data_IF_859836630367
#
_entry.id   IF_859836630367
#
_cell.length_a   1.000
_cell.length_b   1.000
_cell.length_c   1.000
_cell.angle_alpha   90.00
_cell.angle_beta   90.00
_cell.angle_gamma   90.00
#
_symmetry.space_group_name_H-M   'P 1'
#
loop_
_entity.id
_entity.type
_entity.pdbx_description
1 polymer ?
#
# COMPACT_ATOMS: atom_id res chain seq x y z
N UNK A 1 13.07 -20.72 9.95
CA UNK A 1 12.92 -20.59 11.39
C UNK A 1 11.46 -22.35 11.58
N UNK A 2 11.52 -23.07 10.36
CA UNK A 2 10.05 -23.81 9.68
C UNK A 2 10.10 -25.13 9.86
N UNK A 3 11.43 -25.56 9.98
CA UNK A 3 11.34 -27.38 10.48
C UNK A 3 11.09 -27.93 11.93
N UNK A 4 11.66 -27.12 12.69
CA UNK A 4 11.68 -26.86 14.19
C UNK A 4 10.79 -26.29 15.11
N UNK A 5 9.28 -25.51 14.22
CA UNK A 5 8.35 -25.20 15.11
C UNK A 5 7.36 -26.65 14.82
N UNK A 6 7.61 -27.41 13.09
CA UNK A 6 6.64 -28.38 13.18
C UNK A 6 6.64 -30.01 13.95
N UNK A 7 8.03 -29.66 14.81
CA UNK A 7 8.73 -30.76 15.56
C UNK A 7 7.98 -30.52 17.18
N UNK A 8 7.12 -29.12 17.18
CA UNK A 8 6.38 -29.04 18.39
C UNK A 8 5.26 -28.57 18.60
N UNK A 9 4.62 -28.30 17.58
CA UNK A 9 3.55 -28.07 17.25
C UNK A 9 3.22 -28.46 15.72
N UNK A 10 1.94 -29.40 15.36
CA UNK A 10 1.84 -29.78 14.07
C UNK A 10 0.42 -29.26 13.64
N UNK A 11 0.26 -27.58 13.11
CA UNK A 11 -1.03 -27.25 13.38
C UNK A 11 -1.12 -27.07 11.59
N UNK A 12 -2.16 -26.21 10.95
CA UNK A 12 -2.25 -26.22 9.29
C UNK A 12 -1.98 -24.87 9.34
N UNK A 13 -1.94 -24.09 10.16
CA UNK A 13 -0.68 -23.04 10.32
C UNK A 13 0.62 -23.16 10.33
N UNK A 14 1.35 -23.83 11.16
CA UNK A 14 2.61 -23.79 10.86
C UNK A 14 2.87 -24.52 9.43
N UNK A 15 1.75 -25.89 8.96
CA UNK A 15 2.19 -25.96 7.70
C UNK A 15 2.16 -25.62 6.60
N UNK A 16 1.00 -24.55 6.66
CA UNK A 16 1.00 -23.32 5.68
C UNK A 16 2.18 -22.50 5.42
N UNK A 17 2.48 -22.18 6.93
CA UNK A 17 3.74 -21.12 6.77
C UNK A 17 5.09 -22.21 6.07
N UNK A 18 5.55 -23.33 6.35
CA UNK A 18 6.64 -24.22 6.18
C UNK A 18 5.98 -24.13 4.47
N UNK A 19 4.97 -24.71 3.78
CA UNK A 19 5.11 -24.90 2.57
C UNK A 19 4.83 -23.04 2.03
N UNK A 20 4.53 -22.22 2.46
CA UNK A 20 4.87 -20.46 1.66
C UNK A 20 6.42 -20.51 1.53
N UNK A 21 7.09 -20.75 3.01
CA UNK A 21 8.53 -20.61 3.04
C UNK A 21 9.74 -21.76 1.94
N UNK A 22 8.75 -22.77 1.23
CA UNK A 22 8.95 -23.72 0.88
C UNK A 22 9.10 -23.31 -0.98
N UNK A 23 7.82 -22.59 -0.76
CA UNK A 23 7.16 -22.65 -2.28
C UNK A 23 7.84 -21.05 -2.84
N UNK A 24 7.92 -20.37 -1.83
CA UNK A 24 8.50 -19.26 -1.51
C UNK A 24 9.99 -19.00 -3.07
N UNK A 25 10.08 -18.80 -3.52
CA UNK A 25 11.06 -18.16 -4.96
C UNK A 25 10.33 -16.95 -5.64
N UNK A 26 10.96 -15.95 -4.89
CA UNK A 26 10.44 -14.89 -5.93
C UNK A 26 11.52 -14.46 -6.86
N UNK A 27 11.30 -14.06 -8.15
CA UNK A 27 11.85 -14.11 -9.22
C UNK A 27 12.06 -12.86 -9.97
N UNK A 28 13.39 -12.15 -10.04
CA UNK A 28 13.68 -11.19 -10.51
C UNK A 28 13.36 -11.23 -12.02
N UNK A 29 12.11 -10.75 -12.43
CA UNK A 29 11.32 -10.96 -13.56
C UNK A 29 11.91 -9.83 -14.88
N UNK A 30 12.26 -8.91 -14.62
CA UNK A 30 12.43 -7.42 -15.63
C UNK A 30 13.17 -6.60 -14.67
N UNK A 31 14.08 -5.72 -15.58
CA UNK A 31 14.56 -4.17 -15.78
C UNK A 31 13.92 -3.42 -16.22
N UNK A 32 13.07 -2.56 -15.91
CA UNK A 32 12.43 -1.44 -16.52
C UNK A 32 13.73 -0.16 -16.66
N UNK A 33 14.35 0.31 -17.76
CA UNK A 33 15.47 1.03 -17.59
C UNK A 33 14.59 2.49 -18.54
N UNK A 34 14.89 3.96 -18.27
CA UNK A 34 14.74 4.96 -19.09
C UNK A 34 14.81 6.28 -18.51
N UNK A 35 14.75 5.92 -17.12
CA UNK A 35 15.45 7.19 -16.09
C UNK A 35 16.43 7.35 -16.32
N UNK A 36 16.95 9.10 -16.02
CA UNK A 36 18.42 9.04 -16.39
C UNK A 36 19.08 9.45 -14.91
N UNK A 37 18.11 9.88 -13.73
CA UNK A 37 18.68 10.12 -12.09
C UNK A 37 17.62 8.77 -11.42
N UNK A 38 18.14 8.62 -9.72
CA UNK A 38 17.51 7.95 -9.13
C UNK A 38 16.04 7.70 -9.41
N UNK A 39 15.30 6.51 -9.36
CA UNK A 39 13.71 6.55 -9.29
C UNK A 39 13.27 6.73 -7.44
N UNK A 40 12.60 7.78 -7.75
CA UNK A 40 11.66 7.95 -6.19
C UNK A 40 11.17 6.98 -5.62
N UNK A 41 9.52 6.86 -6.74
CA UNK A 41 8.60 6.83 -6.14
C UNK A 41 8.00 5.44 -7.56
N UNK A 42 7.56 4.78 -7.03
CA UNK A 42 7.22 3.60 -7.93
C UNK A 42 4.92 3.40 -7.65
N UNK A 43 4.42 3.06 -8.72
CA UNK A 43 3.25 2.70 -7.88
C UNK A 43 2.33 2.22 -9.06
N UNK A 44 1.75 1.06 -8.79
CA UNK A 44 0.67 0.32 -9.51
C UNK A 44 -0.61 1.29 -9.81
N UNK A 45 -1.09 1.54 -11.24
CA UNK A 45 -2.38 1.63 -11.32
C UNK A 45 -3.42 0.16 -11.39
N UNK A 46 -4.58 0.45 -10.43
CA UNK A 46 -5.56 -0.39 -10.23
C UNK A 46 -6.04 -1.11 -11.10
N UNK A 47 -6.32 -0.82 -12.11
CA UNK A 47 -7.33 -0.79 -13.32
C UNK A 47 -6.81 -1.18 -14.14
N UNK A 48 -5.20 -0.87 -14.92
CA UNK A 48 -5.02 -1.60 -16.10
C UNK A 48 -3.58 -2.02 -16.50
N UNK A 49 -3.15 -2.50 -15.52
CA UNK A 49 -1.68 -3.12 -15.34
C UNK A 49 -0.47 -2.09 -16.25
N UNK A 50 -0.93 -0.92 -15.61
CA UNK A 50 0.05 0.31 -16.10
C UNK A 50 1.01 0.52 -14.73
N UNK A 51 2.39 0.74 -14.76
CA UNK A 51 3.14 0.92 -13.24
C UNK A 51 3.60 2.25 -13.71
N UNK A 52 3.17 3.47 -13.12
CA UNK A 52 3.71 4.26 -13.07
C UNK A 52 4.97 4.43 -12.43
N UNK A 53 6.42 5.30 -12.92
CA UNK A 53 7.65 5.70 -11.69
C UNK A 53 7.96 6.78 -12.12
N UNK A 54 8.28 7.83 -10.80
CA UNK A 54 8.44 8.99 -10.30
C UNK A 54 10.41 8.90 -10.21
N UNK A 55 10.85 10.36 -10.91
CA UNK A 55 12.51 9.79 -10.82
C UNK A 55 13.25 11.53 -9.97
N UNK A 56 14.44 11.62 -9.81
CA UNK A 56 15.16 12.84 -9.54
C UNK A 56 15.60 13.72 -11.12
N UNK A 57 15.40 12.59 -12.06
CA UNK A 57 15.66 13.22 -13.45
C UNK A 57 14.26 13.92 -13.85
N UNK A 58 13.58 14.17 -12.94
CA UNK A 58 12.07 15.50 -13.09
C UNK A 58 11.09 14.54 -14.34
N UNK A 59 11.39 13.72 -14.35
CA UNK A 59 9.55 12.68 -15.10
C UNK A 59 9.61 11.57 -14.29
N UNK A 60 7.93 11.55 -14.72
CA UNK A 60 7.54 10.32 -14.89
C UNK A 60 7.25 9.70 -16.06
N UNK A 61 7.53 8.04 -15.92
CA UNK A 61 7.98 7.33 -17.06
C UNK A 61 6.45 6.28 -16.47
N UNK A 62 5.14 5.80 -17.45
CA UNK A 62 4.16 4.87 -17.41
C UNK A 62 5.18 3.91 -18.07
N UNK A 63 4.65 2.69 -17.81
CA UNK A 63 5.44 1.35 -18.07
C UNK A 63 4.25 0.15 -18.22
N UNK A 64 3.95 -0.11 -19.44
CA UNK A 64 3.11 -1.39 -19.61
C UNK A 64 3.54 -2.21 -18.90
N UNK A 65 3.14 -2.80 -17.95
CA UNK A 65 3.55 -4.53 -17.20
C UNK A 65 3.97 -5.56 -18.00
N UNK A 66 3.10 -5.86 -18.69
CA UNK A 66 3.00 -7.08 -19.54
C UNK A 66 4.32 -7.19 -20.64
N UNK A 67 4.50 -5.68 -21.69
CA UNK A 67 5.00 -6.01 -22.52
C UNK A 67 6.66 -5.59 -21.69
N UNK A 68 6.46 -4.99 -20.58
CA UNK A 68 7.81 -3.95 -19.97
C UNK A 68 8.51 -3.03 -20.60
N UNK A 69 7.59 -2.12 -21.71
CA UNK A 69 7.84 -1.45 -22.05
C UNK A 69 7.14 0.18 -22.18
N UNK A 70 7.90 1.16 -21.77
CA UNK A 70 7.07 2.47 -21.85
C UNK A 70 5.84 2.68 -22.79
N UNK A 71 5.09 2.89 -22.04
CA UNK A 71 3.37 3.72 -22.92
C UNK A 71 3.92 4.41 -23.56
N UNK A 72 5.08 5.47 -23.79
CA UNK A 72 5.68 6.42 -24.87
C UNK A 72 6.24 7.59 -23.94
N UNK A 73 6.49 8.34 -24.45
CA UNK A 73 8.07 9.42 -24.42
C UNK A 73 7.09 9.90 -22.48
N UNK A 74 8.58 10.15 -21.54
CA UNK A 74 8.19 10.63 -20.34
C UNK A 74 7.36 11.73 -19.99
N UNK A 75 6.56 11.67 -18.88
CA UNK A 75 5.56 12.90 -18.67
C UNK A 75 6.74 13.95 -17.73
N UNK A 76 6.43 15.07 -18.93
CA UNK A 76 7.44 16.53 -18.75
C UNK A 76 6.88 17.40 -17.93
N UNK A 77 7.08 18.37 -16.97
CA UNK A 77 6.64 19.07 -16.55
C UNK A 77 7.14 19.77 -15.13
N UNK A 78 7.46 19.14 -14.34
CA UNK A 78 8.87 19.58 -13.07
C UNK A 78 9.38 19.93 -13.56
N UNK A 79 10.06 20.96 -12.45
CA UNK A 79 11.51 21.57 -12.13
C UNK A 79 12.27 21.24 -11.70
N UNK A 80 12.03 20.58 -10.64
CA UNK A 80 12.43 19.61 -9.32
C UNK A 80 12.30 18.29 -9.58
N UNK A 81 12.90 17.32 -8.61
CA UNK A 81 12.94 15.94 -8.73
C UNK A 81 11.63 15.53 -8.40
N UNK A 82 10.46 14.56 -8.99
CA UNK A 82 9.58 14.10 -8.28
C UNK A 82 9.67 13.19 -7.24
N UNK A 83 8.73 13.43 -6.28
CA UNK A 83 9.14 12.58 -5.01
C UNK A 83 7.71 11.71 -5.11
N UNK A 84 6.73 11.39 -5.54
CA UNK A 84 5.91 10.93 -4.55
C UNK A 84 4.72 10.55 -6.03
N UNK A 85 4.46 9.29 -6.56
CA UNK A 85 3.34 9.30 -8.02
C UNK A 85 2.25 8.27 -7.21
N UNK A 86 1.54 8.65 -7.58
CA UNK A 86 0.24 7.97 -7.53
C UNK A 86 -0.70 7.93 -8.24
N UNK A 87 -1.72 6.71 -8.25
CA UNK A 87 -2.97 6.82 -9.22
C UNK A 87 -4.66 6.84 -8.30
N UNK A 88 -5.07 7.43 -9.05
CA UNK A 88 -6.68 7.28 -8.02
C UNK A 88 -7.54 6.11 -8.34
N UNK A 89 -7.78 5.70 -7.20
CA UNK A 89 -8.94 4.67 -7.09
C UNK A 89 -9.39 3.49 -8.32
N UNK A 90 -10.27 5.20 -9.09
CA UNK A 90 -10.34 4.22 -10.72
C UNK A 90 -9.19 3.85 -11.54
N UNK A 91 -7.99 4.32 -11.33
CA UNK A 91 -7.35 4.25 -12.36
C UNK A 91 -7.00 5.25 -13.25
N UNK A 92 -8.13 6.35 -13.49
CA UNK A 92 -7.85 7.46 -14.78
C UNK A 92 -7.02 8.55 -14.40
N UNK A 93 -6.88 8.70 -13.14
CA UNK A 93 -5.97 9.88 -13.14
C UNK A 93 -4.59 9.30 -12.06
N UNK A 94 -3.29 9.94 -12.74
CA UNK A 94 -1.94 9.95 -12.13
C UNK A 94 -1.80 11.08 -11.23
N UNK A 95 -1.56 11.34 -10.18
CA UNK A 95 -1.04 12.59 -9.39
C UNK A 95 0.65 12.30 -9.40
N UNK A 96 1.10 13.48 -9.22
CA UNK A 96 2.42 13.56 -9.41
C UNK A 96 3.19 14.91 -8.48
N UNK A 97 3.90 14.39 -7.74
CA UNK A 97 4.09 15.66 -6.24
C UNK A 97 5.83 15.47 -6.58
N UNK A 98 6.33 16.57 -6.28
CA UNK A 98 7.86 17.04 -6.71
C UNK A 98 8.29 18.29 -5.55
N UNK A 99 9.52 18.34 -5.83
CA UNK A 99 10.31 19.25 -5.03
C UNK A 99 10.36 20.79 -4.97
N UNK A 100 9.28 20.46 -6.22
CA UNK A 100 9.21 22.35 -6.66
C UNK A 100 8.00 22.80 -5.90
N UNK A 101 7.65 21.88 -5.42
CA UNK A 101 6.22 21.92 -4.95
C UNK A 101 5.06 22.48 -5.18
N UNK A 102 5.20 21.61 -6.45
CA UNK A 102 3.80 21.23 -7.21
C UNK A 102 3.39 20.22 -7.56
N UNK A 103 2.19 19.43 -7.69
CA UNK A 103 1.13 18.35 -7.60
C UNK A 103 0.92 18.62 -8.85
N UNK A 104 1.00 17.74 -10.18
CA UNK A 104 0.35 17.82 -11.44
C UNK A 104 -0.15 16.50 -11.19
N UNK A 105 -2.11 16.54 -12.11
CA UNK A 105 -2.68 15.78 -12.04
C UNK A 105 -2.34 15.25 -13.67
N UNK A 106 -2.56 14.05 -14.10
CA UNK A 106 -2.88 13.66 -15.31
C UNK A 106 -3.36 12.61 -15.48
N UNK A 107 -4.49 12.47 -16.98
CA UNK A 107 -4.95 11.99 -17.50
C UNK A 107 -4.13 10.72 -18.03
N UNK A 108 -4.67 9.34 -17.73
CA UNK A 108 -3.60 8.19 -17.93
C UNK A 108 -4.02 7.84 -19.28
N UNK A 109 -5.01 7.78 -19.93
CA UNK A 109 -5.44 7.40 -21.04
C UNK A 109 -5.12 8.97 -22.08
N UNK A 110 -5.13 9.93 -22.39
CA UNK A 110 -4.50 10.82 -23.10
C UNK A 110 -2.96 11.06 -23.08
N UNK A 111 -2.44 10.91 -20.96
CA UNK A 111 -0.75 11.49 -20.87
C UNK A 111 -1.38 12.80 -20.84
N UNK A 112 -1.72 13.49 -21.00
CA UNK A 112 -2.08 14.96 -21.12
C UNK A 112 -2.24 15.33 -19.48
N UNK A 113 -1.54 16.47 -18.51
CA UNK A 113 -1.56 17.45 -17.59
C UNK A 113 -2.88 18.29 -17.70
N UNK A 114 -3.60 17.85 -16.14
CA UNK A 114 -4.67 18.59 -16.35
C UNK A 114 -4.27 19.93 -15.27
N UNK A 115 -4.75 20.95 -15.94
CA UNK A 115 -4.06 22.33 -15.30
C UNK A 115 -5.20 22.83 -14.43
N UNK A 116 -5.14 24.11 -13.63
CA UNK A 116 -4.03 24.39 -12.74
C UNK A 116 -3.04 23.27 -11.98
N UNK A 117 -1.89 23.34 -11.78
CA UNK A 117 -1.27 22.23 -10.72
C UNK A 117 -1.78 22.34 -9.52
N UNK A 118 -1.41 21.58 -8.46
CA UNK A 118 -2.01 22.10 -7.32
C UNK A 118 -0.51 22.18 -6.45
N UNK A 119 -0.68 22.46 -4.88
CA UNK A 119 0.62 22.47 -4.45
C UNK A 119 0.80 21.51 -3.42
N UNK A 120 2.01 21.03 -3.36
CA UNK A 120 2.51 19.77 -2.51
C UNK A 120 3.59 19.49 -2.71
N UNK A 121 4.22 18.46 -1.58
CA UNK A 121 5.29 17.38 -1.70
C UNK A 121 4.97 16.34 -2.09
N UNK A 122 4.46 15.60 -0.96
CA UNK A 122 4.09 14.00 -1.01
C UNK A 122 2.40 14.59 -1.32
N UNK A 123 1.83 13.08 -1.60
CA UNK A 123 0.53 12.42 -1.88
C UNK A 123 0.09 11.52 -1.68
N UNK A 124 -1.19 11.34 -1.35
CA UNK A 124 -2.29 10.61 -1.54
C UNK A 124 -3.59 10.43 -1.46
N UNK A 125 -4.08 9.87 -2.44
CA UNK A 125 -5.76 9.84 -2.91
C UNK A 125 -6.70 9.08 -2.04
N UNK A 126 -7.65 9.75 -1.64
CA UNK A 126 -8.71 9.07 -0.87
C UNK A 126 -9.04 7.70 -0.99
N UNK A 127 -9.37 6.72 -0.77
CA UNK A 127 -10.14 5.52 -1.43
C UNK A 127 -11.45 5.40 -2.24
N UNK A 128 -11.83 6.26 -2.08
CA UNK A 128 -13.04 6.86 -2.96
C UNK A 128 -12.58 7.66 -4.10
N UNK A 129 -11.52 8.41 -4.00
CA UNK A 129 -11.21 9.02 -5.16
C UNK A 129 -11.36 10.72 -5.10
N UNK A 130 -12.24 10.86 -4.71
CA UNK A 130 -12.90 12.29 -4.30
C UNK A 130 -12.01 13.60 -3.91
N UNK A 131 -11.09 13.08 -3.00
CA UNK A 131 -9.75 13.93 -1.94
C UNK A 131 -8.43 13.47 -2.89
N UNK A 132 -7.20 14.49 -2.52
CA UNK A 132 -6.14 14.21 -2.50
C UNK A 132 -5.79 15.56 -1.46
N UNK A 133 -4.72 14.34 -0.75
CA UNK A 133 -4.34 14.67 0.53
C UNK A 133 -2.88 14.95 -0.15
N UNK A 134 -2.17 16.48 0.30
CA UNK A 134 -0.80 17.18 -0.34
C UNK A 134 -0.29 17.16 0.94
N UNK A 135 0.97 16.96 1.68
CA UNK A 135 1.83 17.43 2.27
C UNK A 135 3.16 18.81 1.62
N UNK A 136 2.92 19.91 2.47
CA UNK A 136 3.95 20.94 1.42
C UNK A 136 4.90 20.70 2.13
N UNK A 137 6.27 21.65 1.67
CA UNK A 137 7.61 21.44 2.10
C UNK A 137 7.38 22.30 3.30
N UNK A 138 6.33 23.11 3.58
CA UNK A 138 6.51 23.95 4.95
C UNK A 138 5.74 23.22 5.90
N UNK A 139 5.36 22.15 6.06
CA UNK A 139 4.41 20.53 6.77
C UNK A 139 2.89 21.17 6.75
N UNK A 140 2.37 21.79 5.91
CA UNK A 140 1.19 22.11 5.85
C UNK A 140 0.32 20.84 5.15
N UNK A 141 -0.53 19.86 5.33
CA UNK A 141 -1.12 19.02 4.89
C UNK A 141 -2.79 19.65 4.24
N UNK A 142 -2.39 19.76 3.11
CA UNK A 142 -4.24 19.63 2.33
C UNK A 142 -4.70 18.30 1.96
N UNK A 143 -6.19 18.92 2.03
CA UNK A 143 -7.05 18.40 1.13
C UNK A 143 -7.43 18.79 -0.06
N UNK A 144 -7.35 18.23 -1.03
CA UNK A 144 -7.91 18.92 -2.22
C UNK A 144 -8.99 18.02 -2.62
N UNK A 145 -10.05 19.11 -3.47
CA UNK A 145 -10.99 18.67 -4.04
C UNK A 145 -11.10 18.34 -5.15
N UNK A 146 -10.93 17.12 -5.70
CA UNK A 146 -10.59 16.76 -7.14
C UNK A 146 -11.84 17.03 -8.04
N UNK A 147 -12.66 17.87 -8.02
CA UNK A 147 -13.90 18.19 -8.92
C UNK A 147 -13.96 19.50 -9.09
N UNK A 148 -13.51 19.92 -7.78
CA UNK A 148 -13.31 21.41 -8.25
C UNK A 148 -11.61 21.81 -8.06
N UNK A 149 -10.64 21.03 -7.90
CA UNK A 149 -9.67 21.32 -7.88
C UNK A 149 -9.31 22.67 -6.82
N UNK A 150 -10.01 22.71 -5.97
CA UNK A 150 -10.03 23.85 -4.57
C UNK A 150 -9.18 23.14 -3.24
N UNK A 151 -8.66 23.65 -2.55
CA UNK A 151 -8.35 23.19 -0.96
C UNK A 151 -9.35 23.13 -0.36
N UNK A 152 -9.68 22.20 0.39
CA UNK A 152 -10.54 22.21 1.13
C UNK A 152 -9.86 22.48 3.07
N UNK A 153 -10.87 23.99 3.40
CA UNK A 153 -10.82 24.42 4.42
C UNK A 153 -11.14 24.04 5.36
N UNK A 154 -10.52 24.16 6.72
CA UNK A 154 -9.30 24.95 7.10
C UNK A 154 -8.03 23.22 6.74
N UNK A 155 -6.98 23.75 6.56
CA UNK A 155 -6.13 22.80 6.49
C UNK A 155 -5.80 21.79 7.04
N UNK A 156 -5.97 20.56 7.57
CA UNK A 156 -5.35 19.39 8.13
C UNK A 156 -4.48 19.29 9.30
N UNK A 157 -3.80 19.99 8.88
CA UNK A 157 -2.05 20.85 9.70
C UNK A 157 -1.34 22.08 9.38
N UNK A 158 -0.92 22.64 10.24
CA UNK A 158 -0.51 23.68 10.02
C UNK A 158 0.37 24.03 11.00
N UNK A 159 1.63 23.60 10.86
CA UNK A 159 2.92 24.02 11.67
C UNK A 159 4.05 24.07 11.03
N UNK A 160 4.67 25.07 10.99
CA UNK A 160 5.69 26.00 10.14
C UNK A 160 7.02 25.64 11.31
N UNK A 161 7.17 23.79 10.20
CA UNK A 161 8.94 23.37 10.73
C UNK A 161 8.90 22.34 10.55
N UNK A 162 8.22 21.23 9.99
CA UNK A 162 8.70 20.19 9.54
C UNK A 162 7.81 19.96 8.43
N UNK A 163 8.33 19.55 6.99
CA UNK A 163 7.93 18.94 6.08
C UNK A 163 7.66 17.00 5.90
N UNK A 164 6.37 16.40 5.89
CA UNK A 164 5.82 15.21 5.92
C UNK A 164 6.05 14.59 4.81
N UNK A 165 6.92 13.24 5.06
CA UNK A 165 7.78 12.70 3.90
C UNK A 165 6.16 11.68 3.19
N UNK A 166 5.74 11.38 3.93
CA UNK A 166 4.65 10.26 3.50
C UNK A 166 3.22 10.47 3.63
N UNK A 167 2.23 10.39 3.08
CA UNK A 167 0.86 10.57 3.72
C UNK A 167 0.03 9.17 3.47
N UNK A 168 -1.24 8.57 4.05
CA UNK A 168 -1.38 7.57 3.19
C UNK A 168 -3.30 7.48 4.34
N UNK A 169 -4.32 7.28 3.73
CA UNK A 169 -5.59 6.99 4.02
C UNK A 169 -5.59 5.77 4.33
N UNK A 170 -6.50 5.37 5.94
CA UNK A 170 -7.00 4.25 6.15
C UNK A 170 -7.92 3.94 4.94
N UNK A 171 -7.95 2.53 4.98
CA UNK A 171 -8.74 1.76 3.82
C UNK A 171 -10.33 2.04 3.33
N UNK A 172 -10.85 2.45 4.73
CA UNK A 172 -11.93 3.34 4.57
C UNK A 172 -12.57 4.59 4.59
N UNK A 173 -10.88 5.01 3.92
CA UNK A 173 -11.00 6.75 3.77
C UNK A 173 -10.95 7.80 5.15
N UNK A 174 -11.24 7.14 6.47
CA UNK A 174 -11.81 7.97 7.58
C UNK A 174 -10.93 9.24 7.88
N UNK A 175 -9.30 7.98 8.27
CA UNK A 175 -8.52 8.50 8.82
C UNK A 175 -7.45 9.02 7.91
N UNK A 176 -6.59 10.02 8.37
CA UNK A 176 -5.20 9.78 7.33
C UNK A 176 -3.99 9.86 8.36
N UNK A 177 -3.45 9.44 8.03
CA UNK A 177 -1.70 9.10 8.67
C UNK A 177 -0.49 9.49 7.98
N UNK A 178 -0.07 10.58 8.67
CA UNK A 178 1.14 11.17 8.27
C UNK A 178 2.16 10.87 8.79
N UNK A 179 3.73 10.87 8.80
CA UNK A 179 5.06 10.71 9.18
C UNK A 179 5.50 12.08 9.69
N UNK A 180 6.00 12.31 10.72
CA UNK A 180 6.85 13.08 11.36
C UNK A 180 8.45 12.74 11.38
N UNK A 181 9.06 14.13 11.41
CA UNK A 181 10.32 14.01 11.50
C UNK A 181 11.11 13.73 13.12
N UNK A 182 9.96 13.42 13.80
CA UNK A 182 10.84 13.96 15.22
C UNK A 182 10.31 11.98 15.68
N UNK A 183 10.46 11.19 14.58
CA UNK A 183 9.72 9.83 14.53
C UNK A 183 8.00 9.65 15.11
N UNK A 184 7.37 10.72 14.91
CA UNK A 184 5.75 10.85 15.56
C UNK A 184 4.75 10.06 14.19
N UNK A 185 3.57 9.38 14.57
CA UNK A 185 2.96 9.33 13.42
C UNK A 185 1.60 9.85 14.17
N UNK A 186 1.41 10.96 12.71
CA UNK A 186 -0.05 11.76 13.31
C UNK A 186 -0.99 11.25 12.90
N UNK A 187 -1.99 10.79 13.05
CA UNK A 187 -3.40 10.93 12.77
C UNK A 187 -4.35 11.96 12.66
N UNK A 188 -5.10 11.89 11.51
CA UNK A 188 -6.30 12.87 11.79
C UNK A 188 -7.76 11.89 11.27
N UNK A 189 -8.56 12.47 11.80
CA UNK A 189 -9.96 12.70 10.68
C UNK A 189 -10.30 13.15 9.56
N UNK A 190 -10.25 12.83 8.64
CA UNK A 190 -10.42 13.37 7.18
C UNK A 190 -11.88 14.03 7.20
N UNK A 191 -12.66 13.48 7.43
CA UNK A 191 -14.12 14.87 7.38
C UNK A 191 -13.61 15.50 8.62
N UNK A 192 -13.92 16.04 10.11
CA UNK A 192 -13.94 16.22 10.73
C UNK A 192 -12.33 17.64 11.29
N UNK A 193 -11.52 16.98 10.81
CA UNK A 193 -10.01 17.49 10.49
C UNK A 193 -9.37 17.43 11.46
N UNK A 194 -10.04 16.99 12.06
CA UNK A 194 -9.93 16.80 14.19
C UNK A 194 -8.60 15.88 14.04
N UNK A 195 -7.13 16.32 14.65
CA UNK A 195 -5.96 15.54 14.83
C UNK A 195 -6.45 14.40 15.93
N UNK A 196 -6.77 12.74 15.52
CA UNK A 196 -6.73 11.45 16.34
C UNK A 196 -5.80 11.55 17.18
N UNK A 197 -4.51 11.97 17.13
CA UNK A 197 -3.36 11.37 17.81
C UNK A 197 -1.96 11.84 17.24
N UNK A 198 -1.49 12.16 18.35
CA UNK A 198 -0.18 12.79 18.53
C UNK A 198 1.06 11.54 19.05
N UNK A 199 1.44 10.75 18.52
CA UNK A 199 1.84 9.44 19.24
C UNK A 199 3.14 9.03 18.91
N UNK A 200 4.12 9.02 19.40
CA UNK A 200 5.36 7.82 18.92
C UNK A 200 5.07 6.85 18.42
N UNK A 201 5.99 6.27 17.38
CA UNK A 201 5.92 5.26 16.72
C UNK A 201 6.33 4.16 17.57
N UNK A 202 7.28 4.73 18.43
CA UNK A 202 8.08 3.74 18.93
C UNK A 202 9.72 3.29 18.60
N UNK A 203 9.79 4.21 17.32
CA UNK A 203 11.18 3.89 16.57
C UNK A 203 12.19 5.34 17.44
N UNK A 204 13.56 4.86 17.31
CA UNK A 204 14.10 5.55 18.08
C UNK A 204 14.80 6.55 17.21
N UNK A 205 14.33 6.73 15.73
CA UNK A 205 14.47 7.59 14.90
C UNK A 205 13.51 7.93 14.03
N UNK A 206 13.46 8.99 12.85
CA UNK A 206 12.72 9.38 12.13
C UNK A 206 11.82 8.41 10.99
N UNK A 207 10.37 8.86 11.21
CA UNK A 207 9.80 7.50 10.77
C UNK A 207 9.96 8.03 9.00
N UNK A 208 10.42 7.39 8.10
CA UNK A 208 10.86 7.32 6.90
C UNK A 208 9.61 6.72 5.57
N UNK A 209 8.85 5.84 6.08
CA UNK A 209 7.58 5.03 5.15
C UNK A 209 6.19 4.77 6.21
N UNK A 210 5.52 4.64 5.70
CA UNK A 210 3.95 4.34 6.61
C UNK A 210 3.00 4.00 5.49
N UNK A 211 2.52 2.49 5.92
CA UNK A 211 1.23 1.95 4.48
C UNK A 211 0.54 1.41 5.70
N UNK A 212 -0.73 1.53 5.51
CA UNK A 212 -1.82 0.81 6.31
C UNK A 212 -2.29 -0.49 5.29
N UNK A 213 -2.59 -1.68 6.45
CA UNK A 213 -3.04 -2.78 6.37
C UNK A 213 -4.58 -2.38 5.61
N UNK A 214 -5.18 -3.37 4.57
CA UNK A 214 -6.31 -3.42 4.06
C UNK A 214 -7.80 -3.94 5.25
N UNK A 215 -6.67 -4.26 6.22
CA UNK A 215 -7.41 -4.37 7.91
C UNK A 215 -7.45 -3.32 8.54
N UNK A 216 -6.87 -2.31 8.67
CA UNK A 216 -6.66 -1.02 9.36
C UNK A 216 -5.63 -0.66 10.01
N UNK A 217 -5.00 -1.48 9.84
CA UNK A 217 -3.38 -2.00 10.76
C UNK A 217 -2.66 -0.74 9.91
N UNK A 218 -1.97 -0.07 10.47
CA UNK A 218 -0.19 0.74 9.91
C UNK A 218 0.93 -0.48 10.41
N UNK A 219 2.02 -0.21 9.51
CA UNK A 219 3.27 -0.38 9.85
C UNK A 219 3.57 0.99 9.79
N UNK A 220 4.80 1.26 9.95
CA UNK A 220 5.54 2.74 10.12
C UNK A 220 7.40 1.55 9.93
N UNK A 221 8.20 2.06 8.95
CA UNK A 221 9.47 1.95 8.40
C UNK A 221 10.80 3.22 8.97
N UNK A 222 11.48 2.88 9.69
CA UNK A 222 12.33 3.77 10.00
C UNK A 222 14.04 3.82 9.86
N UNK A 223 14.45 5.02 9.72
CA UNK A 223 15.91 5.02 10.01
C UNK A 223 16.58 4.65 10.84
N UNK A 224 15.81 3.98 11.83
CA UNK A 224 16.85 3.33 12.49
C UNK A 224 16.61 1.66 12.38
N UNK A 225 16.40 1.56 11.31
CA UNK A 225 16.45 0.21 10.35
C UNK A 225 15.04 -1.10 10.85
N UNK A 226 14.60 -0.89 11.93
CA UNK A 226 13.66 -1.37 12.27
C UNK A 226 12.27 -0.85 11.38
N UNK A 227 10.75 -2.00 10.62
CA UNK A 227 9.56 -1.83 10.74
C UNK A 227 9.27 -2.24 12.21
N UNK A 228 7.73 -1.47 12.72
CA UNK A 228 6.92 -1.25 13.53
C UNK A 228 5.35 -1.66 13.11
N UNK A 229 5.15 -2.53 13.59
CA UNK A 229 3.22 -3.08 13.10
C UNK A 229 2.96 -3.83 14.18
N UNK A 230 1.71 -2.91 14.78
CA UNK A 230 1.58 -3.14 16.06
C UNK A 230 1.97 -2.93 17.34
N UNK A 231 2.28 -4.20 18.19
CA UNK A 231 3.40 -4.63 18.93
C UNK A 231 4.71 -5.42 18.37
N UNK A 232 4.79 -5.68 16.85
CA UNK A 232 5.77 -5.96 16.64
C UNK A 232 7.02 -5.37 16.41
N UNK A 233 7.86 -5.53 16.60
CA UNK A 233 9.08 -4.58 15.77
C UNK A 233 9.76 -5.61 15.18
N UNK A 234 10.01 -5.67 13.87
CA UNK A 234 10.72 -6.77 12.60
C UNK A 234 12.04 -6.05 12.56
N UNK A 235 13.33 -6.85 12.91
CA UNK A 235 14.71 -6.42 12.74
C UNK A 235 15.09 -7.66 11.32
N UNK A 236 15.56 -7.14 10.26
CA UNK A 236 16.79 -7.52 9.50
C UNK A 236 16.88 -6.62 8.06
N UNK A 237 16.52 -5.85 8.59
CA UNK A 237 17.30 -4.54 7.20
C UNK A 237 18.65 -3.91 8.39
N UNK A 238 19.64 -3.40 7.48
CA UNK A 238 21.02 -3.42 8.43
C UNK A 238 21.25 -2.00 7.95
N UNK A 239 19.82 -0.88 6.86
CA UNK A 239 20.05 0.61 7.18
C UNK A 239 18.54 1.07 6.98
N UNK A 240 18.44 2.17 6.32
CA UNK A 240 16.70 2.90 6.55
C UNK A 240 15.87 2.14 5.62
N UNK A 241 14.57 1.78 6.40
CA UNK A 241 13.45 0.95 5.45
C UNK A 241 12.83 2.45 5.16
N UNK A 242 13.03 2.63 3.99
CA UNK A 242 12.66 3.56 2.32
C UNK A 242 11.13 3.47 2.12
N UNK A 243 10.74 2.89 2.27
CA UNK A 243 9.69 2.28 1.87
C UNK A 243 8.80 0.76 1.91
N UNK A 244 7.21 0.87 2.79
CA UNK A 244 6.79 -0.44 3.42
C UNK A 244 5.31 -0.27 1.79
N UNK A 245 5.29 -1.38 1.77
CA UNK A 245 3.50 -1.80 1.19
C UNK A 245 3.23 -3.03 1.49
N UNK A 246 2.31 -3.08 1.54
CA UNK A 246 1.02 -4.36 1.93
C UNK A 246 0.74 -4.83 0.91
N UNK A 247 0.49 -6.02 0.57
CA UNK A 247 0.00 -6.66 -0.72
C UNK A 247 -1.62 -6.37 -0.72
N UNK A 248 -2.33 -6.92 -1.95
CA UNK A 248 -3.68 -6.62 -1.53
C UNK A 248 -4.76 -7.21 -1.02
N UNK A 249 -4.09 -8.67 -1.13
CA UNK A 249 -4.83 -9.51 0.08
C UNK A 249 -4.11 -9.09 1.63
N UNK A 250 -3.22 -8.60 2.11
CA UNK A 250 -2.90 -7.90 3.31
C UNK A 250 -2.17 -9.24 4.07
N UNK A 251 -2.02 -10.21 3.35
CA UNK A 251 -0.74 -11.08 3.83
C UNK A 251 0.02 -11.14 3.85
N UNK A 252 0.76 -10.53 3.16
CA UNK A 252 2.51 -9.84 3.02
C UNK A 252 2.44 -8.26 2.99
N UNK A 253 3.63 -8.37 3.81
CA UNK A 253 4.48 -6.60 3.69
C UNK A 253 5.43 -6.83 2.94
N UNK A 254 5.92 -5.80 2.21
CA UNK A 254 7.00 -5.88 1.67
C UNK A 254 7.62 -4.36 2.03
N UNK A 255 9.00 -5.02 1.96
CA UNK A 255 10.06 -3.09 2.46
C UNK A 255 11.15 -3.31 1.64
N UNK A 256 11.18 -1.93 1.52
CA UNK A 256 12.23 -1.62 0.82
C UNK A 256 13.47 -0.70 1.41
N UNK A 257 14.78 -1.06 1.29
CA UNK A 257 15.54 -0.28 2.65
C UNK A 257 17.02 0.17 1.21
N UNK A 258 17.59 0.97 2.52
CA UNK A 258 18.90 1.76 2.14
C UNK A 258 20.37 0.74 1.56
N UNK A 259 19.86 -0.85 2.17
CA UNK A 259 20.57 -1.43 2.39
C UNK A 259 20.92 -2.35 1.26
N UNK A 260 19.85 -1.84 0.40
CA UNK A 260 19.83 -2.38 -1.07
C UNK A 260 18.85 -3.61 -1.62
N UNK A 261 18.30 -3.79 -0.40
CA UNK A 261 17.50 -5.21 -0.73
C UNK A 261 15.74 -4.53 -0.17
N UNK A 262 15.24 -5.91 -0.74
CA UNK A 262 13.67 -5.75 0.30
C UNK A 262 13.38 -7.08 0.72
N UNK A 263 12.77 -7.14 1.69
CA UNK A 263 12.46 -8.08 1.82
C UNK A 263 10.68 -8.24 2.41
N UNK A 264 10.19 -9.69 1.86
CA UNK A 264 8.81 -10.07 1.96
C UNK A 264 8.56 -10.44 3.12
N UNK A 265 7.60 -10.22 4.14
CA UNK A 265 7.12 -10.38 5.70
C UNK A 265 6.01 -11.14 5.31
N UNK A 266 5.92 -12.86 5.95
CA UNK A 266 4.43 -13.24 6.20
C UNK A 266 4.12 -12.37 7.40
N UNK A 267 2.78 -11.81 7.33
CA UNK A 267 2.15 -10.70 8.10
C UNK A 267 0.48 -11.56 8.46
N UNK A 268 0.46 -12.72 7.65
CA UNK A 268 -0.99 -13.42 7.50
C UNK A 268 -1.20 -13.56 8.91
N UNK A 269 -0.17 -13.91 9.71
CA UNK A 269 -0.37 -14.48 11.19
C UNK A 269 -0.36 -13.36 12.28
N UNK A 270 -1.61 -13.00 12.05
CA UNK A 270 -2.23 -11.61 13.21
C UNK A 270 -1.42 -12.11 14.74
N UNK A 271 -1.21 -13.45 15.11
CA UNK A 271 -0.70 -13.41 16.52
C UNK A 271 0.37 -13.96 16.81
N UNK A 272 0.84 -13.93 15.43
CA UNK A 272 2.27 -14.87 15.76
C UNK A 272 3.09 -13.69 15.19
N UNK A 273 4.63 -13.62 15.72
CA UNK A 273 5.56 -12.61 14.68
C UNK A 273 5.35 -12.63 13.58
N UNK A 274 5.70 -11.92 12.45
CA UNK A 274 5.79 -11.60 11.58
C UNK A 274 7.64 -12.21 10.81
N UNK A 275 7.45 -12.99 9.84
CA UNK A 275 8.19 -14.20 9.51
C UNK A 275 8.77 -13.82 7.94
N UNK A 276 10.08 -13.17 8.14
CA UNK A 276 10.75 -13.16 7.02
C UNK A 276 10.77 -14.06 5.94
N UNK A 277 10.47 -13.85 5.02
CA UNK A 277 10.35 -15.44 3.94
C UNK A 277 11.73 -15.11 2.77
N UNK A 278 12.03 -13.91 2.16
CA UNK A 278 13.44 -13.82 1.63
C UNK A 278 13.80 -12.55 1.60
N UNK A 279 15.08 -11.90 1.05
CA UNK A 279 15.66 -10.65 0.75
C UNK A 279 15.32 -11.58 -0.76
N UNK A 280 14.83 -10.31 -1.43
CA UNK A 280 15.09 -9.72 -2.94
C UNK A 280 16.51 -9.38 -3.22
N UNK A 281 17.00 -9.41 -4.14
CA UNK A 281 18.31 -8.91 -4.32
C UNK A 281 18.89 -8.56 -5.71
N UNK A 282 19.08 -7.51 -5.79
CA UNK A 282 18.87 -7.41 -7.45
C UNK A 282 19.50 -5.61 -7.73
N UNK A 283 18.79 -4.79 -6.67
CA UNK A 283 19.47 -3.60 -7.03
C UNK A 283 20.54 -3.32 -6.62
N UNK A 284 21.62 -2.38 -6.95
CA UNK A 284 22.56 -1.81 -7.03
C UNK A 284 23.36 -0.79 -5.90
N UNK A 285 22.43 -0.09 -5.87
CA UNK A 285 21.63 1.09 -4.86
C UNK A 285 20.66 1.24 -3.70
N UNK A 286 20.25 2.22 -3.16
CA UNK A 286 19.00 2.05 -2.21
C UNK A 286 17.65 1.76 -2.63
N UNK A 287 16.90 1.41 -2.11
CA UNK A 287 15.54 0.72 -2.72
C UNK A 287 14.83 1.82 -2.24
N UNK A 288 14.46 2.85 -2.71
CA UNK A 288 13.45 4.04 -2.45
C UNK A 288 11.95 3.56 -2.14
N UNK A 289 11.19 2.89 -2.84
CA UNK A 289 10.06 2.78 -3.02
C UNK A 289 9.58 1.28 -3.41
N UNK A 290 8.64 0.38 -2.87
CA UNK A 290 7.87 -0.79 -3.53
C UNK A 290 6.83 -0.55 -3.75
N UNK A 291 5.60 -1.42 -4.68
CA UNK A 291 4.55 -1.41 -4.38
C UNK A 291 4.37 -3.04 -5.06
N UNK A 292 3.34 -3.40 -4.33
CA UNK A 292 2.51 -4.83 -5.19
C UNK A 292 1.54 -4.50 -6.05
N UNK A 293 1.13 -5.27 -7.39
CA UNK A 293 0.39 -5.07 -8.61
C UNK A 293 -0.83 -5.22 -7.78
N UNK A 294 -2.12 -4.77 -8.47
CA UNK A 294 -3.51 -4.87 -7.90
C UNK A 294 -3.81 -6.44 -7.47
N UNK A 295 -3.47 -7.31 -8.32
CA UNK A 295 -3.78 -8.48 -8.58
C UNK A 295 -2.70 -9.73 -7.49
N UNK A 296 -1.72 -9.09 -6.72
CA UNK A 296 -0.28 -9.15 -5.67
C UNK A 296 0.16 -9.97 -6.72
N UNK A 297 0.43 -10.61 -7.77
CA UNK A 297 1.44 -11.30 -8.47
C UNK A 297 2.48 -10.96 -8.54
N UNK A 298 2.32 -9.64 -9.16
CA UNK A 298 3.44 -8.72 -9.01
C UNK A 298 4.44 -7.78 -8.14
N UNK A 299 5.82 -7.15 -7.42
CA UNK A 299 5.99 -6.59 -6.64
C UNK A 299 6.86 -5.59 -7.65
N UNK A 300 6.87 -4.50 -7.43
CA UNK A 300 7.81 -3.30 -7.97
C UNK A 300 8.64 -2.45 -7.00
N UNK A 301 9.99 -2.13 -7.75
CA UNK A 301 11.18 -1.64 -6.39
C UNK A 301 11.54 -0.75 -7.64
N UNK A 302 11.43 0.43 -7.23
CA UNK A 302 12.28 1.50 -7.61
C UNK A 302 13.57 1.96 -6.67
N UNK A 303 14.28 2.37 -6.90
CA UNK A 303 16.09 2.42 -6.73
C UNK A 303 16.80 3.82 -7.44
N UNK A 304 17.50 3.99 -6.57
CA UNK A 304 18.72 5.68 -6.50
C UNK A 304 19.59 5.12 -7.69
N UNK A 305 19.64 3.44 -8.35
CA UNK A 305 20.32 2.89 -9.16
C UNK A 305 19.55 2.98 -10.99
N UNK A 306 18.41 3.90 -10.73
CA UNK A 306 17.90 4.78 -11.69
C UNK A 306 17.02 3.29 -12.44
N UNK A 307 16.68 2.57 -11.80
CA UNK A 307 16.26 1.54 -12.51
C UNK A 307 14.61 1.01 -11.31
N UNK A 308 13.80 0.22 -11.90
CA UNK A 308 12.49 -0.01 -11.57
C UNK A 308 12.82 -1.65 -11.87
N UNK A 309 12.86 -2.49 -11.29
CA UNK A 309 12.64 -4.02 -10.72
C UNK A 309 11.55 -4.78 -10.80
N UNK A 310 10.47 -5.56 -11.66
CA UNK A 310 9.52 -6.20 -11.33
C UNK A 310 10.14 -7.79 -10.60
N UNK A 311 9.53 -8.08 -9.58
CA UNK A 311 9.78 -9.43 -8.89
C UNK A 311 8.12 -10.27 -9.39
N UNK A 312 8.60 -10.99 -9.84
CA UNK A 312 7.47 -11.95 -9.93
C UNK A 312 7.43 -12.71 -8.25
N UNK A 313 6.33 -12.24 -7.84
CA UNK A 313 5.61 -12.58 -6.21
C UNK A 313 4.50 -13.68 -6.86
N UNK A 314 4.68 -14.76 -7.05
CA UNK A 314 3.55 -15.99 -6.58
C UNK A 314 2.11 -15.77 -7.43
N UNK A 315 1.57 -16.56 -7.93
CA UNK A 315 0.66 -17.34 -8.15
C UNK A 315 0.01 -17.05 -6.65
N UNK A 316 -0.96 -15.96 -6.20
CA UNK A 316 -1.65 -16.19 -5.11
C UNK A 316 -1.82 -17.44 -4.96
N UNK A 317 -1.48 -18.43 -4.15
CA UNK A 317 -1.96 -20.23 -3.67
C UNK A 317 -3.03 -20.06 -3.50
N UNK A 318 -3.82 -18.53 -2.51
CA UNK A 318 -5.22 -18.55 -2.30
C UNK A 318 -6.33 -18.22 -3.20
N UNK A 319 -5.72 -17.79 -5.03
CA UNK A 319 -6.88 -17.52 -5.78
C UNK A 319 -6.81 -18.94 -6.39
N UNK A 320 -5.14 -19.71 -6.97
CA UNK A 320 -5.16 -20.39 -8.38
C UNK A 320 -5.03 -21.82 -7.58
N UNK A 321 -5.19 -21.80 -6.24
CA UNK A 321 -5.57 -23.57 -5.57
C UNK A 321 -7.20 -23.56 -4.43
N UNK A 322 -8.12 -23.79 -5.02
CA UNK A 322 -9.14 -24.32 -4.07
C UNK A 322 -8.81 -25.49 -4.43
N UNK A 323 -8.33 -26.80 -3.44
CA UNK A 323 -8.84 -27.96 -3.75
C UNK A 323 -8.11 -28.80 -2.67
N UNK A 324 -8.64 -29.94 -2.07
CA UNK A 324 -9.50 -30.02 -1.38
C UNK A 324 -9.58 -31.08 0.17
N UNK A 325 -8.50 -31.21 0.80
CA UNK A 325 -8.62 -31.92 1.99
C UNK A 325 -8.72 -31.34 3.41
N UNK A 326 -10.30 -30.84 3.25
CA UNK A 326 -11.06 -30.36 4.72
C UNK A 326 -10.47 -28.84 4.83
N UNK A 327 -11.07 -28.03 4.10
CA UNK A 327 -11.61 -27.04 4.46
C UNK A 327 -12.44 -26.89 6.54
N UNK A 328 -11.30 -26.77 7.33
CA UNK A 328 -12.33 -27.12 8.43
C UNK A 328 -13.00 -26.21 9.07
N UNK A 329 -13.70 -25.86 10.13
CA UNK A 329 -14.53 -24.97 9.99
C UNK A 329 -14.32 -24.23 10.63
N UNK A 330 -12.53 -23.83 11.37
CA UNK A 330 -11.91 -22.76 11.49
C UNK A 330 -11.53 -21.84 10.59
N UNK A 331 -11.57 -22.31 9.51
CA UNK A 331 -10.69 -22.17 7.75
C UNK A 331 -12.05 -21.52 7.52
N UNK A 332 -13.13 -22.07 7.59
CA UNK A 332 -14.36 -21.25 6.67
C UNK A 332 -14.83 -20.09 7.45
N UNK A 333 -14.84 -20.05 8.64
CA UNK A 333 -15.26 -19.08 9.90
C UNK A 333 -13.66 -17.86 9.24
N UNK A 334 -12.81 -18.05 9.81
CA UNK A 334 -11.60 -17.04 9.14
C UNK A 334 -12.20 -16.33 7.85
N UNK A 335 -12.58 -17.07 6.76
CA UNK A 335 -12.70 -17.07 5.51
C UNK A 335 -13.73 -15.96 5.45
N UNK A 336 -14.82 -16.48 6.14
CA UNK A 336 -15.82 -15.65 6.19
C UNK A 336 -16.16 -14.27 6.97
N UNK A 337 -15.50 -14.33 8.15
CA UNK A 337 -14.95 -13.13 8.96
C UNK A 337 -14.25 -12.37 8.41
N UNK A 338 -13.14 -12.54 6.95
CA UNK A 338 -12.52 -11.73 6.53
C UNK A 338 -12.92 -11.58 5.16
N UNK A 339 -14.09 -12.38 4.73
CA UNK A 339 -15.19 -11.78 3.67
C UNK A 339 -16.17 -10.44 4.18
N UNK A 340 -16.85 -11.02 5.30
CA UNK A 340 -17.58 -9.91 5.54
C UNK A 340 -16.82 -8.40 5.78
N UNK A 341 -15.37 -8.83 6.31
CA UNK A 341 -15.11 -7.09 6.73
C UNK A 341 -14.68 -6.52 5.64
N UNK A 342 -14.10 -7.47 4.62
CA UNK A 342 -13.67 -6.92 3.49
C UNK A 342 -15.24 -6.21 2.35
N UNK A 343 -16.14 -6.65 2.43
CA UNK A 343 -17.48 -6.51 1.35
C UNK A 343 -18.68 -5.07 2.23
N UNK A 344 -18.01 -5.55 3.38
CA UNK A 344 -18.69 -4.55 4.38
C UNK A 344 -20.35 -4.74 4.13
N UNK A 345 -20.98 -6.24 3.67
CA UNK A 345 -22.33 -6.51 3.10
C UNK A 345 -21.91 -8.02 3.36
N UNK A 346 -23.13 -8.88 3.36
CA UNK A 346 -23.11 -10.26 2.62
C UNK A 346 -22.96 -10.64 1.21
N UNK A 347 -22.05 -10.98 0.81
CA UNK A 347 -22.11 -11.48 -0.67
C UNK A 347 -23.60 -12.39 -0.92
N UNK A 348 -23.77 -11.51 -1.96
CA UNK A 348 -24.94 -12.32 -2.86
C UNK A 348 -24.64 -14.02 -3.46
N UNK A 349 -25.43 -14.98 -3.49
CA UNK A 349 -25.19 -16.11 -3.92
C UNK A 349 -24.42 -16.29 -5.31
N UNK A 350 -24.91 -15.25 -6.40
CA UNK A 350 -23.86 -15.12 -7.06
C UNK A 350 -22.13 -15.26 -6.90
N UNK A 351 -21.97 -13.97 -6.04
CA UNK A 351 -20.69 -13.97 -5.63
C UNK A 351 -19.88 -14.88 -4.96
N UNK A 352 -21.07 -15.33 -4.12
CA UNK A 352 -21.05 -16.98 -3.07
C UNK A 352 -19.96 -17.92 -4.01
N UNK A 353 -21.26 -18.16 -5.32
CA UNK A 353 -20.99 -19.58 -6.08
C UNK A 353 -19.66 -18.77 -6.97
N UNK A 354 -19.20 -17.89 -6.99
CA UNK A 354 -17.97 -17.46 -7.66
C UNK A 354 -16.67 -17.35 -6.75
N UNK A 355 -16.84 -17.70 -5.25
CA UNK A 355 -15.81 -17.82 -4.37
C UNK A 355 -15.53 -18.96 -3.83
N UNK A 356 -16.59 -20.08 -3.97
CA UNK A 356 -16.65 -20.71 -3.06
C UNK A 356 -17.39 -22.00 -3.38
N UNK A 357 -17.41 -21.34 -5.11
CA UNK A 357 -17.96 -23.07 -5.86
C UNK A 357 -19.15 -23.74 -5.33
N UNK A 358 -18.84 -25.12 -5.28
CA UNK A 358 -20.30 -25.46 -4.97
C UNK A 358 -20.69 -25.86 -3.42
N UNK A 359 -20.01 -25.07 -2.54
CA UNK A 359 -20.09 -24.85 -1.02
C UNK A 359 -21.02 -24.60 -0.69
N UNK A 360 -22.33 -24.71 0.40
CA UNK A 360 -23.22 -24.40 1.00
C UNK A 360 -23.39 -22.71 1.12
N UNK A 361 -23.98 -21.73 0.70
CA UNK A 361 -24.07 -20.23 1.15
C UNK A 361 -24.03 -20.20 2.57
N UNK A 362 -23.35 -19.70 3.11
CA UNK A 362 -23.00 -19.12 4.52
C UNK A 362 -23.34 -17.40 4.39
N UNK A 363 -23.63 -16.87 5.72
CA UNK A 363 -23.83 -15.29 5.65
C UNK A 363 -22.39 -15.14 6.05
N UNK A 364 -21.45 -14.51 4.87
CA UNK A 364 -20.16 -13.89 5.58
C UNK A 364 -20.34 -13.17 6.39
N UNK A 365 -21.59 -12.65 7.09
CA UNK A 365 -21.52 -11.17 8.24
C UNK A 365 -22.64 -11.88 9.17
N UNK A 366 -22.59 -12.67 10.31
CA UNK A 366 -23.51 -12.97 10.64
C UNK A 366 -24.38 -12.24 11.85
N UNK A 367 -23.72 -11.16 11.75
CA UNK A 367 -24.64 -9.32 12.04
C UNK A 367 -25.13 -8.79 10.95
N UNK A 368 -25.66 -9.85 9.95
CA UNK A 368 -26.08 -8.63 8.79
C UNK A 368 -27.39 -9.33 8.09
N UNK A 369 -28.91 -9.16 8.18
CA UNK A 369 -29.49 -9.74 6.77
C UNK A 369 -28.84 -9.84 5.42
N UNK A 370 -29.19 -10.84 4.19
CA UNK A 370 -28.61 -10.54 2.66
C UNK A 370 -28.88 -9.33 2.00
N UNK A 371 -28.09 -8.76 2.07
CA UNK A 371 -28.53 -7.22 0.99
C UNK A 371 -27.82 -6.04 1.91
N UNK A 372 -28.28 -6.51 3.26
CA UNK A 372 -27.72 -5.34 4.34
C UNK A 372 -26.51 -4.85 4.25
N UNK A 373 -26.28 -3.68 4.52
CA UNK A 373 -24.80 -2.40 4.88
C UNK A 373 -25.07 -2.12 6.20
N UNK A 374 -23.66 -1.75 6.62
CA UNK A 374 -23.57 -0.73 7.57
C UNK A 374 -24.72 0.31 8.18
N UNK A 375 -24.87 1.02 7.03
CA UNK A 375 -25.88 2.10 6.79
C UNK A 375 -27.32 2.38 7.22
N UNK A 376 -27.93 1.15 7.56
CA UNK A 376 -28.92 0.79 7.25
C UNK A 376 -29.38 1.14 9.34
N UNK A 377 -27.78 0.35 10.26
CA UNK A 377 -28.68 0.41 12.07
C UNK A 377 -28.42 1.89 12.38
N UNK A 378 -28.41 2.35 12.21
CA UNK A 378 -27.76 4.22 12.28
C UNK A 378 -29.40 4.79 12.27
N UNK A 379 -30.40 4.68 12.70
CA UNK A 379 -31.80 5.09 12.56
C UNK A 379 -32.73 4.48 13.05
N UNK A 380 -33.22 4.09 14.09
CA UNK A 380 -34.14 3.89 15.22
C UNK A 380 -33.81 4.70 16.51
N UNK A 381 -34.36 6.40 16.29
CA UNK A 381 -35.17 6.96 17.44
C UNK A 381 -36.33 6.16 17.62
N UNK A 382 -37.05 6.48 18.43
CA UNK A 382 -38.27 6.25 19.63
C UNK A 382 -38.02 4.82 20.67
N UNK A 383 -38.59 4.89 21.84
CA UNK A 383 -39.27 5.92 23.19
C UNK A 383 -38.76 6.13 24.06
#
# INVERSE_FOLDING_TARGET
MSVEALRTQDTAEVRRSLLTALTFSPRLSAFLTGHTAGVTSVAFSPTDGILASGSEDKTIILWDVATRQPLGPPLTGHTDSVTTVAFSPDGKLLASASKDDTVFLWDVATRQRIDPPLEGYSIAFSPDGGTLAASTFNGTVLLWDLTTLEPLDPPLYNFYYEYMDHLVFSPDGKVLAADGRDGTILLWDAATHEQLSHAGSGHTANVTSLAYSIFGDIASGSKDTTIIRRDQTLHRHTATVSSLAFSPDGDFLASGSADKTIIVWDVSRWQSPALPLSSLIGHTAPVTSVAFSPDGKTLASGSADTTVILWDVWPTAAMDNPDPLTLDAATIEAWLTRACRIANRNLTRAEWAQYMGDEPYRKTCEQWEEGENRSTNGERINE
#
